data_IF_951893376796
#
_entry.id   IF_951893376796
#
_cell.length_a   1.000
_cell.length_b   1.000
_cell.length_c   1.000
_cell.angle_alpha   90.00
_cell.angle_beta   90.00
_cell.angle_gamma   90.00
#
_symmetry.space_group_name_H-M   'P 1'
#
loop_
_entity.id
_entity.type
_entity.pdbx_description
1 polymer ?
#
# COMPACT_ATOMS: atom_id res chain seq x y z
N UNK A 1 0.03 -0.40 4.47
CA UNK A 1 0.27 0.66 3.78
C UNK A 1 1.03 0.20 2.48
N UNK A 2 0.87 0.84 1.63
CA UNK A 2 1.40 0.58 0.10
C UNK A 2 2.35 1.85 -0.67
N UNK A 3 3.20 2.08 -1.41
CA UNK A 3 3.17 2.66 -2.32
C UNK A 3 3.90 3.84 -1.73
N UNK A 4 4.95 3.87 -0.76
CA UNK A 4 5.73 5.01 0.01
C UNK A 4 6.83 5.37 -0.91
N UNK A 5 6.84 6.80 -1.17
CA UNK A 5 7.75 7.31 -1.50
C UNK A 5 9.23 7.81 -0.35
N UNK A 6 8.51 8.22 0.59
CA UNK A 6 9.20 8.63 1.98
C UNK A 6 8.71 7.65 3.41
N UNK A 7 9.78 7.55 4.52
CA UNK A 7 9.11 6.91 5.29
C UNK A 7 8.23 8.13 5.52
N UNK A 8 6.99 7.02 6.14
CA UNK A 8 5.63 8.34 6.71
C UNK A 8 5.98 8.51 8.19
N UNK A 9 5.26 9.38 9.00
CA UNK A 9 5.22 9.85 9.70
C UNK A 9 4.14 9.09 10.94
N UNK A 10 5.25 8.38 12.01
CA UNK A 10 4.33 8.08 12.72
C UNK A 10 3.71 8.80 14.08
N UNK A 11 2.60 8.88 14.27
CA UNK A 11 2.06 9.45 15.37
C UNK A 11 1.45 8.09 16.18
N UNK A 12 2.08 8.61 17.84
CA UNK A 12 1.82 8.07 18.32
C UNK A 12 0.31 8.86 19.37
N UNK A 13 -0.52 8.15 19.67
CA UNK A 13 -1.58 8.72 20.47
C UNK A 13 -2.40 7.71 21.67
N UNK A 14 -2.66 8.06 22.41
CA UNK A 14 -3.79 7.71 23.38
C UNK A 14 -2.71 6.84 24.60
N UNK A 15 -3.23 6.63 25.87
CA UNK A 15 -2.49 6.63 26.61
C UNK A 15 -2.00 7.91 27.83
N UNK A 16 -1.69 7.61 28.86
CA UNK A 16 -1.44 9.37 29.64
C UNK A 16 0.40 9.55 29.24
N UNK A 17 0.87 8.74 28.79
CA UNK A 17 2.64 8.93 28.52
C UNK A 17 2.80 10.34 27.58
N UNK A 18 3.85 10.80 27.38
CA UNK A 18 4.21 11.63 26.20
C UNK A 18 6.11 11.46 25.85
N UNK A 19 6.15 12.03 24.57
CA UNK A 19 7.19 12.21 24.33
C UNK A 19 8.20 10.72 23.71
N UNK A 20 6.70 9.71 23.92
CA UNK A 20 6.99 8.85 22.62
C UNK A 20 7.59 8.87 21.31
N UNK A 21 8.54 8.16 20.66
CA UNK A 21 8.32 8.59 19.32
C UNK A 21 8.85 7.34 18.46
N UNK A 22 8.42 7.55 17.27
CA UNK A 22 8.65 6.12 16.42
C UNK A 22 8.99 6.38 15.02
N UNK A 23 9.47 5.60 14.57
CA UNK A 23 9.73 5.61 12.52
C UNK A 23 9.33 4.83 11.86
N UNK A 24 8.74 4.75 10.93
CA UNK A 24 8.12 3.51 10.03
C UNK A 24 9.88 3.73 9.07
N UNK A 25 10.02 2.18 8.87
CA UNK A 25 10.70 1.85 8.18
C UNK A 25 10.58 0.89 6.69
N UNK A 26 10.81 1.62 5.67
CA UNK A 26 10.40 1.41 4.10
C UNK A 26 11.18 0.13 3.50
N UNK A 27 10.35 -1.23 3.40
CA UNK A 27 11.36 -2.03 2.25
C UNK A 27 10.85 -2.10 1.01
N UNK A 28 11.78 -2.27 -0.09
CA UNK A 28 11.12 -2.09 -1.43
C UNK A 28 11.15 -3.11 -1.76
N UNK A 29 9.61 -3.42 -2.52
CA UNK A 29 9.45 -4.68 -3.01
C UNK A 29 9.41 -4.68 -4.46
N UNK A 30 9.70 -5.96 -5.68
CA UNK A 30 9.44 -5.69 -6.66
C UNK A 30 8.42 -5.72 -6.94
N UNK A 31 7.89 -4.93 -8.03
CA UNK A 31 6.30 -4.47 -8.96
C UNK A 31 6.63 -5.40 -10.22
N UNK A 32 6.34 -6.37 -9.93
CA UNK A 32 5.85 -7.38 -11.71
C UNK A 32 4.59 -7.76 -11.85
N UNK A 33 3.95 -7.07 -12.77
CA UNK A 33 2.51 -7.41 -13.29
C UNK A 33 2.75 -8.35 -14.81
N UNK A 34 2.18 -9.79 -14.43
CA UNK A 34 2.05 -10.74 -15.88
C UNK A 34 0.47 -10.25 -16.46
N UNK A 35 1.11 -10.37 -17.73
CA UNK A 35 -0.16 -10.37 -19.20
C UNK A 35 -0.11 -11.88 -19.72
N UNK A 36 -1.58 -12.07 -20.06
CA UNK A 36 -1.06 -12.99 -21.22
C UNK A 36 -1.63 -12.77 -22.83
N UNK A 37 -0.73 -12.78 -23.63
CA UNK A 37 -1.02 -12.33 -25.10
C UNK A 37 -2.43 -12.91 -25.41
N UNK A 38 -2.70 -14.59 -24.98
CA UNK A 38 -3.83 -14.91 -26.11
C UNK A 38 -5.00 -14.56 -25.06
N UNK A 39 -4.97 -13.86 -24.06
CA UNK A 39 -6.51 -13.09 -23.72
C UNK A 39 -6.92 -13.61 -22.89
N UNK A 40 -6.14 -14.93 -22.20
CA UNK A 40 -6.94 -15.82 -21.17
C UNK A 40 -5.82 -15.37 -19.83
N UNK A 41 -6.25 -14.84 -18.99
CA UNK A 41 -6.00 -14.76 -17.88
C UNK A 41 -5.49 -13.95 -17.12
N UNK A 42 -3.91 -13.22 -16.33
CA UNK A 42 -3.57 -12.31 -15.66
C UNK A 42 -3.94 -10.93 -15.97
N UNK A 43 -3.96 -10.78 -17.39
CA UNK A 43 -3.92 -9.27 -17.99
C UNK A 43 -4.50 -9.71 -19.56
N UNK A 44 -5.30 -8.64 -19.81
CA UNK A 44 -6.03 -8.94 -20.93
C UNK A 44 -5.56 -7.22 -21.69
N UNK A 45 -5.02 -7.45 -22.96
CA UNK A 45 -4.48 -6.49 -24.16
C UNK A 45 -5.92 -5.89 -24.65
N UNK A 46 -6.34 -4.88 -24.20
CA UNK A 46 -7.71 -4.52 -25.09
C UNK A 46 -7.31 -4.17 -26.16
N UNK A 47 -8.12 -4.68 -27.45
CA UNK A 47 -8.35 -3.83 -28.94
C UNK A 47 -9.17 -2.76 -28.56
N UNK A 48 -9.15 -1.95 -29.12
CA UNK A 48 -10.46 -1.01 -30.03
C UNK A 48 -11.38 -2.05 -30.63
N UNK A 49 -12.42 -1.63 -30.85
CA UNK A 49 -13.67 -2.07 -31.20
C UNK A 49 -13.27 -2.53 -32.85
N UNK A 50 -12.87 -1.70 -33.58
CA UNK A 50 -12.03 -1.81 -34.90
C UNK A 50 -11.05 -3.25 -34.75
N UNK A 51 -9.93 -3.65 -33.88
CA UNK A 51 -9.43 -4.93 -34.00
C UNK A 51 -7.78 -4.51 -34.16
N UNK A 52 -7.80 -2.90 -34.59
CA UNK A 52 -6.83 -2.28 -35.83
C UNK A 52 -5.60 -1.89 -35.06
N UNK A 53 -5.59 -1.15 -34.05
CA UNK A 53 -4.58 -0.89 -33.22
C UNK A 53 -5.18 0.03 -31.93
N UNK A 54 -4.47 -0.44 -31.14
CA UNK A 54 -4.71 -0.69 -29.59
C UNK A 54 -3.21 0.22 -28.74
N UNK A 55 -3.33 1.46 -27.91
CA UNK A 55 -2.22 2.06 -27.08
C UNK A 55 -2.60 1.19 -26.24
N UNK A 56 -3.55 0.43 -25.63
CA UNK A 56 -3.84 0.78 -24.14
C UNK A 56 -4.20 -0.66 -23.81
N UNK A 57 -3.27 -1.36 -22.47
CA UNK A 57 -2.95 -2.60 -21.70
C UNK A 57 -3.50 -2.28 -20.36
N UNK A 58 -4.59 -3.75 -20.80
CA UNK A 58 -5.96 -3.76 -19.83
C UNK A 58 -5.14 -5.07 -18.81
N UNK A 59 -5.33 -5.04 -17.05
CA UNK A 59 -4.91 -5.70 -16.36
C UNK A 59 -6.64 -6.27 -15.23
N UNK A 60 -6.39 -7.54 -15.43
CA UNK A 60 -7.37 -8.07 -14.27
C UNK A 60 -7.35 -7.98 -12.94
N UNK A 61 -6.30 -7.30 -12.19
CA UNK A 61 -5.87 -7.05 -11.16
C UNK A 61 -5.41 -5.31 -11.19
N UNK A 62 -6.06 -4.70 -10.01
CA UNK A 62 -5.35 -3.35 -10.00
C UNK A 62 -3.95 -3.15 -10.25
N UNK A 63 -3.35 -2.47 -11.08
CA UNK A 63 -2.07 -2.69 -11.67
C UNK A 63 -1.31 -1.94 -10.99
N UNK A 64 -1.27 -1.06 -10.23
CA UNK A 64 -0.85 -0.06 -9.18
C UNK A 64 0.78 0.63 -9.50
N UNK A 65 0.72 1.11 -10.71
CA UNK A 65 1.79 1.51 -11.76
C UNK A 65 1.36 3.37 -11.36
N UNK A 66 2.47 4.34 -11.17
CA UNK A 66 2.06 5.83 -11.24
C UNK A 66 2.24 5.92 -12.51
N UNK A 67 1.72 7.64 -12.67
CA UNK A 67 1.68 8.56 -14.07
C UNK A 67 3.47 8.40 -14.07
N UNK A 68 4.34 8.47 -14.88
CA UNK A 68 5.87 8.40 -15.20
C UNK A 68 6.41 7.26 -14.88
N UNK A 69 5.80 6.28 -14.39
CA UNK A 69 6.80 5.14 -13.45
C UNK A 69 7.09 4.39 -14.88
N UNK A 70 8.83 3.86 -14.79
CA UNK A 70 9.64 3.49 -15.77
C UNK A 70 8.89 1.79 -15.08
N UNK A 71 9.35 1.23 -16.49
CA UNK A 71 8.67 -0.76 -16.48
C UNK A 71 9.96 -0.96 -17.62
N UNK A 72 10.13 -1.94 -17.14
CA UNK A 72 10.82 -2.60 -18.14
C UNK A 72 9.62 -4.08 -18.59
N UNK A 73 9.92 -4.37 -19.87
CA UNK A 73 9.40 -5.22 -20.60
C UNK A 73 9.75 -6.60 -20.99
N UNK A 74 9.37 -7.91 -20.57
CA UNK A 74 9.83 -8.99 -20.95
C UNK A 74 8.86 -9.98 -21.42
N UNK A 75 8.84 -10.69 -22.81
CA UNK A 75 8.17 -11.23 -22.97
C UNK A 75 8.15 -12.80 -22.48
N UNK A 76 9.44 -12.55 -21.76
CA UNK A 76 9.74 -14.12 -21.12
C UNK A 76 9.63 -15.42 -21.92
N UNK A 77 10.49 -15.47 -23.28
CA UNK A 77 10.27 -16.80 -24.01
C UNK A 77 8.91 -16.54 -24.91
N UNK A 78 8.26 -15.58 -24.42
CA UNK A 78 7.14 -16.11 -25.21
C UNK A 78 7.02 -15.32 -26.90
N UNK A 79 5.97 -15.06 -27.44
CA UNK A 79 6.24 -14.38 -28.64
C UNK A 79 5.65 -12.87 -27.91
N UNK A 80 6.06 -12.03 -28.35
CA UNK A 80 6.37 -10.21 -27.74
C UNK A 80 5.17 -9.47 -28.37
N UNK A 81 4.69 -8.52 -27.68
CA UNK A 81 3.82 -7.53 -28.00
C UNK A 81 4.63 -6.89 -29.39
N UNK A 82 3.60 -6.80 -30.65
CA UNK A 82 4.45 -5.86 -31.76
C UNK A 82 4.22 -4.39 -31.35
N UNK A 83 5.41 -3.81 -31.51
CA UNK A 83 5.35 -2.50 -30.89
C UNK A 83 6.09 -2.06 -29.35
N UNK A 84 6.57 -3.19 -28.89
CA UNK A 84 7.28 -2.83 -27.80
C UNK A 84 8.53 -4.12 -28.38
N UNK A 85 10.24 -3.55 -27.55
CA UNK A 85 11.06 -4.35 -27.94
C UNK A 85 11.47 -5.25 -26.23
N UNK A 86 12.07 -6.08 -26.35
CA UNK A 86 12.01 -7.67 -25.05
C UNK A 86 13.68 -6.57 -24.74
N UNK A 87 13.28 -6.26 -22.91
CA UNK A 87 14.41 -5.35 -22.07
C UNK A 87 14.55 -4.41 -22.20
N UNK A 88 13.36 -3.34 -22.94
CA UNK A 88 13.52 -1.86 -23.32
C UNK A 88 12.23 -1.52 -22.29
N UNK A 89 13.26 -0.44 -21.50
CA UNK A 89 11.84 0.30 -21.00
C UNK A 89 11.42 1.71 -21.39
N UNK A 90 10.03 1.59 -20.64
CA UNK A 90 8.75 2.40 -20.89
C UNK A 90 8.16 3.33 -20.04
N UNK A 91 8.01 4.16 -20.10
CA UNK A 91 7.27 4.93 -19.59
C UNK A 91 5.22 4.80 -19.20
N UNK A 92 4.80 4.77 -18.21
CA UNK A 92 3.12 4.17 -17.97
C UNK A 92 2.50 5.68 -17.72
N UNK A 93 1.73 5.83 -18.46
CA UNK A 93 0.25 6.69 -18.09
C UNK A 93 -0.59 5.90 -17.39
N UNK A 94 -1.65 6.69 -16.21
CA UNK A 94 -2.83 5.24 -16.17
C UNK A 94 -3.58 6.07 -16.78
N UNK A 95 -4.57 5.22 -17.58
CA UNK A 95 -5.82 5.52 -17.95
C UNK A 95 -7.25 5.28 -17.25
N UNK A 96 -6.73 4.14 -16.17
CA UNK A 96 -7.76 3.68 -14.89
C UNK A 96 -6.80 2.72 -14.20
N UNK A 97 -7.90 2.36 -12.92
CA UNK A 97 -7.07 1.27 -12.26
C UNK A 97 -6.53 0.15 -12.69
N UNK A 98 -7.31 -0.08 -13.60
CA UNK A 98 -6.87 -1.78 -14.48
C UNK A 98 -6.36 -1.13 -15.80
N UNK A 99 -6.08 -0.08 -16.30
CA UNK A 99 -5.33 0.09 -17.86
C UNK A 99 -4.52 1.05 -17.74
N UNK A 100 -3.61 0.91 -18.63
CA UNK A 100 -2.36 1.75 -18.97
C UNK A 100 -2.16 1.90 -20.15
N UNK A 101 -1.30 2.99 -20.52
CA UNK A 101 -0.31 3.09 -21.53
C UNK A 101 0.83 3.06 -21.90
N UNK A 102 1.71 2.63 -22.66
CA UNK A 102 3.03 3.26 -22.69
C UNK A 102 3.98 4.00 -23.53
N UNK A 103 4.97 4.88 -23.26
CA UNK A 103 5.46 5.79 -24.31
C UNK A 103 6.82 5.45 -23.33
N UNK A 104 7.53 6.34 -24.54
CA UNK A 104 9.35 6.32 -24.89
C UNK A 104 9.65 7.42 -23.86
N UNK A 105 9.22 8.12 -23.46
CA UNK A 105 9.77 9.20 -22.42
C UNK A 105 8.24 9.54 -21.42
N UNK A 106 9.17 9.86 -20.16
CA UNK A 106 8.28 10.64 -18.58
C UNK A 106 7.26 11.48 -18.98
N UNK A 107 7.86 12.86 -20.04
CA UNK A 107 7.31 13.71 -20.53
C UNK A 107 6.05 13.45 -21.21
N UNK A 108 5.97 12.28 -22.04
CA UNK A 108 5.28 11.83 -22.72
C UNK A 108 3.99 10.78 -22.14
N UNK A 109 4.28 10.23 -21.30
CA UNK A 109 3.56 9.55 -20.30
C UNK A 109 3.18 10.40 -19.41
N UNK A 110 2.97 11.66 -19.06
CA UNK A 110 2.44 12.50 -17.95
C UNK A 110 1.90 13.24 -18.44
N UNK A 111 2.01 14.01 -19.90
CA UNK A 111 0.96 14.08 -21.11
C UNK A 111 0.24 13.79 -21.38
N UNK A 112 0.49 12.64 -21.43
CA UNK A 112 -0.60 11.08 -22.20
C UNK A 112 -0.50 11.39 -23.43
N UNK A 113 0.28 12.08 -24.54
CA UNK A 113 0.74 11.79 -25.53
C UNK A 113 1.05 11.14 -26.02
N UNK A 114 1.28 10.43 -27.23
CA UNK A 114 2.40 9.57 -28.38
C UNK A 114 2.06 8.21 -27.32
N UNK A 115 0.92 7.80 -27.32
CA UNK A 115 0.94 6.17 -26.64
C UNK A 115 1.82 5.26 -27.64
N UNK A 116 2.32 4.05 -27.43
CA UNK A 116 3.01 2.97 -28.23
C UNK A 116 2.00 2.67 -28.83
N UNK A 117 1.72 2.13 -30.13
CA UNK A 117 0.59 1.31 -30.59
C UNK A 117 0.96 0.27 -30.91
N UNK A 118 -0.27 -0.79 -30.66
CA UNK A 118 0.14 -2.14 -30.43
C UNK A 118 -0.71 -2.91 -32.20
N UNK A 119 0.39 -3.45 -32.70
CA UNK A 119 -0.87 -3.72 -33.79
C UNK A 119 -0.61 -5.67 -34.11
N UNK A 120 0.07 -6.17 -32.95
CA UNK A 120 -0.24 -7.66 -32.39
C UNK A 120 0.28 -7.88 -30.83
N UNK A 121 -0.37 -8.38 -30.22
CA UNK A 121 -0.12 -8.66 -28.60
C UNK A 121 0.05 -9.62 -28.29
N UNK A 122 1.47 -10.48 -29.19
CA UNK A 122 1.73 -11.92 -29.40
C UNK A 122 1.44 -12.64 -28.94
N UNK A 123 2.12 -14.04 -27.61
CA UNK A 123 1.11 -14.84 -27.22
C UNK A 123 1.95 -15.49 -25.90
N UNK A 124 1.43 -16.07 -25.07
CA UNK A 124 1.64 -16.62 -23.28
C UNK A 124 2.10 -15.42 -22.72
N UNK A 125 2.86 -15.87 -21.52
CA UNK A 125 2.82 -15.03 -20.67
C UNK A 125 4.25 -13.93 -20.78
N UNK A 126 3.91 -12.68 -20.47
CA UNK A 126 5.07 -11.49 -20.76
C UNK A 126 4.42 -10.65 -19.56
N UNK A 127 5.90 -10.02 -18.97
CA UNK A 127 5.55 -8.92 -17.97
C UNK A 127 6.11 -7.50 -17.75
N UNK A 128 5.73 -6.83 -17.33
CA UNK A 128 6.01 -5.43 -17.02
C UNK A 128 6.38 -5.17 -15.54
N UNK A 129 7.87 -5.14 -15.24
CA UNK A 129 8.88 -4.72 -13.97
C UNK A 129 8.69 -3.36 -13.85
N UNK A 130 8.39 -2.66 -12.65
CA UNK A 130 9.09 -1.50 -12.36
C UNK A 130 10.07 -1.69 -11.76
N UNK A 131 10.88 -0.40 -12.63
CA UNK A 131 12.08 -0.39 -12.19
C UNK A 131 11.92 0.26 -10.79
N UNK A 132 11.32 0.99 -10.64
CA UNK A 132 11.59 1.63 -9.05
C UNK A 132 11.15 0.71 -8.05
N UNK A 133 10.48 -0.53 -8.28
CA UNK A 133 9.95 -1.39 -6.97
C UNK A 133 8.82 -0.41 -6.36
N UNK A 134 8.28 -1.12 -5.06
CA UNK A 134 7.06 -0.06 -4.40
C UNK A 134 7.50 -0.22 -3.26
N UNK A 135 7.27 0.43 -2.52
CA UNK A 135 7.79 0.67 -0.77
C UNK A 135 6.85 0.38 -0.07
N UNK A 136 6.51 -0.42 1.04
CA UNK A 136 5.94 -0.73 1.98
C UNK A 136 6.59 -0.70 3.38
N UNK A 137 5.55 -0.27 4.36
CA UNK A 137 6.17 -0.12 5.95
C UNK A 137 6.40 -1.99 6.16
N UNK A 138 7.94 -2.00 6.04
CA UNK A 138 8.33 -3.39 7.06
C UNK A 138 8.24 -3.50 8.70
N UNK A 139 7.96 -2.25 9.14
CA UNK A 139 8.29 -2.53 10.65
C UNK A 139 8.14 -0.84 11.00
N UNK A 140 8.08 -0.86 12.29
CA UNK A 140 7.54 0.48 13.32
C UNK A 140 8.74 0.58 14.50
N UNK A 141 9.65 1.81 14.29
CA UNK A 141 10.70 0.97 15.09
C UNK A 141 10.85 2.44 16.03
N UNK A 142 10.43 2.05 17.61
CA UNK A 142 10.44 2.91 18.95
C UNK A 142 11.80 4.12 18.94
N UNK A 143 11.87 5.28 18.54
CA UNK A 143 13.09 5.58 19.22
C UNK A 143 13.13 6.06 19.78
N UNK A 144 12.20 6.93 20.61
CA UNK A 144 12.29 7.05 22.45
C UNK A 144 10.30 6.52 22.46
N UNK A 145 10.47 5.96 23.44
CA UNK A 145 9.83 5.09 24.67
C UNK A 145 9.06 6.09 25.29
N UNK A 146 9.34 7.15 25.40
CA UNK A 146 8.85 8.48 26.27
C UNK A 146 8.54 7.84 27.52
N UNK A 147 7.67 8.68 28.75
CA UNK A 147 7.42 8.34 29.99
C UNK A 147 5.92 8.48 30.26
N UNK A 148 5.72 7.91 31.28
CA UNK A 148 4.03 8.23 31.71
C UNK A 148 3.51 7.00 31.31
N UNK A 149 3.63 6.55 30.67
CA UNK A 149 3.09 4.90 29.93
C UNK A 149 2.44 3.96 30.88
N UNK A 150 2.42 4.35 31.83
CA UNK A 150 2.43 3.45 33.28
C UNK A 150 1.16 2.96 33.02
N UNK A 151 0.96 1.36 32.78
CA UNK A 151 -0.43 0.59 33.18
C UNK A 151 -0.60 -0.05 34.39
N UNK A 152 -0.65 0.84 35.56
CA UNK A 152 -0.75 0.27 36.61
C UNK A 152 -2.53 -0.03 36.97
N UNK A 153 -2.54 -1.36 37.09
CA UNK A 153 -3.91 -2.10 37.59
C UNK A 153 -3.99 -1.25 38.71
N UNK A 154 -5.40 -0.17 39.06
CA UNK A 154 -5.68 0.03 40.57
C UNK A 154 -6.72 -0.81 40.75
N UNK A 155 -6.27 -1.33 42.03
CA UNK A 155 -7.48 -2.10 43.48
C UNK A 155 -8.22 -1.34 43.50
N UNK A 156 -9.58 -1.27 43.91
CA UNK A 156 -10.36 -0.33 44.82
C UNK A 156 -11.13 -1.46 45.65
N UNK A 157 -10.92 -1.43 47.28
CA UNK A 157 -11.18 -2.48 48.19
C UNK A 157 -13.55 -2.42 48.05
N UNK A 158 -13.74 -3.64 48.30
CA UNK A 158 -15.36 -3.05 48.18
C UNK A 158 -15.53 -1.89 49.32
N UNK A 159 -15.39 -1.69 50.74
CA UNK A 159 -15.76 -0.23 50.80
C UNK A 159 -15.68 1.29 50.16
N UNK A 160 -14.76 0.77 49.06
CA UNK A 160 -14.27 1.81 48.19
C UNK A 160 -15.42 2.49 47.21
N UNK A 161 -16.73 0.95 47.23
CA UNK A 161 -17.42 1.26 46.47
C UNK A 161 -19.09 1.78 46.89
N UNK A 162 -19.66 3.07 46.64
CA UNK A 162 -20.95 3.58 47.23
C UNK A 162 -21.94 3.23 45.98
N UNK A 163 -22.89 2.23 46.63
CA UNK A 163 -24.17 2.07 45.31
C UNK A 163 -24.71 2.62 45.37
N UNK A 164 -25.01 3.74 46.94
CA UNK A 164 -26.03 4.83 46.76
C UNK A 164 -25.77 6.01 45.94
N UNK A 165 -24.76 6.25 45.72
CA UNK A 165 -23.91 7.80 45.16
C UNK A 165 -23.48 7.11 43.93
N UNK A 166 -23.34 5.77 43.35
CA UNK A 166 -22.98 5.20 42.17
C UNK A 166 -21.35 5.13 42.06
N UNK A 167 -20.53 5.97 42.62
CA UNK A 167 -19.35 5.97 43.01
C UNK A 167 -18.07 5.06 43.22
N UNK A 168 -17.25 4.50 42.48
CA UNK A 168 -15.94 3.90 42.96
C UNK A 168 -14.84 5.22 43.82
N UNK A 169 -14.83 4.88 44.66
CA UNK A 169 -13.42 6.06 45.19
C UNK A 169 -12.00 4.83 45.01
N UNK A 170 -11.00 4.98 44.25
CA UNK A 170 -9.84 4.46 43.76
C UNK A 170 -8.95 5.64 44.61
N UNK A 171 -7.85 5.31 45.37
CA UNK A 171 -7.15 6.36 46.01
C UNK A 171 -5.81 6.55 44.98
N UNK A 172 -5.84 8.01 44.51
CA UNK A 172 -3.91 7.62 43.51
C UNK A 172 -4.45 6.89 42.71
N UNK A 173 -6.22 7.83 41.84
CA UNK A 173 -5.96 6.79 40.43
C UNK A 173 -5.76 7.26 39.07
N UNK A 174 -5.41 8.72 39.28
CA UNK A 174 -4.43 9.25 38.23
C UNK A 174 -5.62 9.37 36.78
N UNK A 175 -6.81 8.80 36.71
CA UNK A 175 -7.84 8.89 35.60
C UNK A 175 -8.05 10.30 35.11
N UNK A 176 -8.04 10.32 34.20
CA UNK A 176 -9.08 11.60 33.96
C UNK A 176 -10.36 11.87 33.20
N UNK A 177 -11.38 12.59 33.60
CA UNK A 177 -12.79 13.01 33.10
C UNK A 177 -12.78 12.26 31.11
N UNK A 178 -13.54 11.15 31.38
CA UNK A 178 -13.87 10.32 29.66
C UNK A 178 -12.76 9.66 29.59
N UNK A 179 -11.67 9.33 30.64
CA UNK A 179 -10.89 8.06 29.91
C UNK A 179 -11.68 7.02 29.99
N UNK A 180 -11.30 5.71 29.31
CA UNK A 180 -11.77 4.35 29.16
C UNK A 180 -11.07 3.36 30.42
N UNK A 181 -11.86 2.88 30.92
CA UNK A 181 -11.17 1.57 32.11
C UNK A 181 -12.00 0.25 31.76
N UNK A 182 -11.50 -0.31 31.76
CA UNK A 182 -11.32 -1.83 31.67
C UNK A 182 -11.95 -2.25 33.63
N UNK A 183 -12.57 -2.96 34.07
CA UNK A 183 -13.03 -3.53 35.35
C UNK A 183 -12.92 -4.70 34.71
N UNK A 184 -12.11 -5.41 36.02
CA UNK A 184 -12.29 -6.90 36.18
C UNK A 184 -12.36 -7.65 37.39
N UNK A 185 -12.85 -7.81 38.36
CA UNK A 185 -12.88 -8.77 39.66
C UNK A 185 -11.60 -9.96 39.03
N UNK A 186 -10.53 -9.47 40.40
CA UNK A 186 -9.23 -10.44 40.67
C UNK A 186 -10.83 -11.95 40.77
N UNK A 187 -10.32 -12.92 40.32
CA UNK A 187 -11.03 -14.32 40.71
C UNK A 187 -10.26 -14.99 41.58
N UNK A 188 -11.28 -15.00 42.80
CA UNK A 188 -11.14 -16.45 43.19
C UNK A 188 -12.01 -17.08 42.89
N UNK A 189 -11.05 -18.32 41.91
CA UNK A 189 -11.72 -19.43 41.63
C UNK A 189 -12.50 -20.38 42.57
#
# INVERSE_FOLDING_TARGET
GFDYVEEPIVKISGGNGRDATAAAKLNKISHELLINGDGVGLGTVKLDAAGINTSSIGFTTYHRFRPGERVVYDPLGSIPIVGLSTQATYYVSSVSEYTVQLHKSYDEAITGVNAISFTDFGSGVQSFKSLNGKAIVSSIVVLDSGSGYENKARSCESTGISTASNIINIPNHDYKSGEIVKYSVDGTS
#
